data_IF_563281395322
#
_entry.id   IF_563281395322
#
_cell.length_a   1.000
_cell.length_b   1.000
_cell.length_c   1.000
_cell.angle_alpha   90.00
_cell.angle_beta   90.00
_cell.angle_gamma   90.00
#
_symmetry.space_group_name_H-M   'P 1'
#
loop_
_entity.id
_entity.type
_entity.pdbx_description
1 polymer ?
#
# COMPACT_ATOMS: atom_id res chain seq x y z
N UNK A 1 -8.25 -23.87 15.32
CA UNK A 1 -7.49 -23.70 13.91
C UNK A 1 -6.93 -22.40 14.15
N UNK A 2 -5.75 -22.23 14.13
CA UNK A 2 -4.75 -21.09 14.49
C UNK A 2 -5.32 -20.27 13.83
N UNK A 3 -6.04 -18.98 13.90
CA UNK A 3 -6.22 -17.99 13.48
C UNK A 3 -4.89 -17.46 13.06
N UNK A 4 -4.52 -17.89 11.21
CA UNK A 4 -3.79 -17.13 10.22
C UNK A 4 -4.50 -15.49 9.89
N UNK A 5 -4.54 -14.74 11.15
CA UNK A 5 -4.48 -13.46 10.73
C UNK A 5 -3.23 -12.92 9.97
N UNK A 6 -3.36 -13.43 8.43
CA UNK A 6 -1.73 -13.23 8.08
C UNK A 6 -2.24 -11.45 7.62
N UNK A 7 -1.59 -10.75 8.32
CA UNK A 7 -1.59 -9.36 8.13
C UNK A 7 -1.57 -8.32 6.75
N UNK A 8 -1.29 -9.63 5.45
CA UNK A 8 -0.82 -8.97 4.37
C UNK A 8 -1.14 -10.26 4.06
N UNK A 9 -1.95 -9.99 2.49
CA UNK A 9 -2.12 -11.41 2.03
C UNK A 9 -0.99 -11.54 0.93
N UNK A 10 -0.54 -13.25 0.58
CA UNK A 10 0.32 -13.76 -0.20
C UNK A 10 0.42 -13.35 -1.70
N UNK A 11 -0.71 -12.83 -2.17
CA UNK A 11 -0.83 -12.05 -3.17
C UNK A 11 0.03 -10.46 -2.96
N UNK A 12 -0.36 -9.89 -2.08
CA UNK A 12 0.25 -7.91 -1.69
C UNK A 12 1.69 -8.35 -1.56
N UNK A 13 2.04 -9.46 -0.92
CA UNK A 13 3.75 -9.75 -0.86
C UNK A 13 4.47 -9.73 -2.31
N UNK A 14 3.93 -10.71 -2.70
CA UNK A 14 4.05 -11.25 -4.15
C UNK A 14 3.95 -10.07 -5.42
N UNK A 15 3.55 -8.93 -4.82
CA UNK A 15 3.13 -7.49 -5.93
C UNK A 15 4.02 -6.54 -5.36
N UNK A 16 4.43 -6.53 -4.27
CA UNK A 16 5.48 -5.97 -3.33
C UNK A 16 6.90 -6.23 -4.18
N UNK A 17 7.22 -7.58 -4.48
CA UNK A 17 8.32 -8.27 -4.91
C UNK A 17 8.53 -8.08 -5.78
N UNK A 18 7.67 -8.01 -6.80
CA UNK A 18 7.35 -7.62 -8.20
C UNK A 18 7.97 -5.80 -8.42
N UNK A 19 6.92 -5.04 -7.75
CA UNK A 19 7.33 -3.79 -7.67
C UNK A 19 8.96 -3.34 -7.22
N UNK A 20 9.19 -3.86 -6.08
CA UNK A 20 10.61 -3.61 -5.79
C UNK A 20 11.87 -3.84 -6.67
N UNK A 21 11.72 -5.07 -7.63
CA UNK A 21 12.42 -5.70 -8.73
C UNK A 21 12.54 -4.68 -9.56
N UNK A 22 11.59 -4.05 -10.25
CA UNK A 22 10.95 -3.16 -11.21
C UNK A 22 11.75 -2.02 -10.70
N UNK A 23 11.48 -1.34 -9.81
CA UNK A 23 11.63 0.14 -9.00
C UNK A 23 12.60 0.18 -8.19
N UNK A 24 13.26 -0.78 -7.75
CA UNK A 24 14.04 -0.75 -6.29
C UNK A 24 13.48 -0.76 -5.31
N UNK A 25 14.34 -1.13 -3.79
CA UNK A 25 13.60 -1.03 -2.51
C UNK A 25 13.20 0.24 -1.72
N UNK A 26 13.58 1.54 -3.36
CA UNK A 26 13.43 2.77 -2.35
C UNK A 26 11.78 3.12 -3.19
N UNK A 27 11.18 2.56 -3.95
CA UNK A 27 9.85 2.11 -4.36
C UNK A 27 8.71 1.83 -3.29
N UNK A 28 9.32 1.24 -2.78
CA UNK A 28 8.98 0.01 -1.53
C UNK A 28 7.73 1.30 -0.76
N UNK A 29 8.96 2.14 -0.38
CA UNK A 29 8.44 3.17 0.72
C UNK A 29 7.49 3.71 0.53
N UNK A 30 7.66 4.61 -0.26
CA UNK A 30 6.49 5.49 -1.24
C UNK A 30 5.20 4.33 -1.10
N UNK A 31 5.52 3.57 -1.96
CA UNK A 31 4.32 2.78 -2.00
C UNK A 31 3.40 2.11 -1.12
N UNK A 32 4.91 1.36 0.17
CA UNK A 32 3.99 1.20 1.51
C UNK A 32 2.98 2.28 2.31
N UNK A 33 3.59 3.20 2.20
CA UNK A 33 3.29 4.32 2.77
C UNK A 33 1.97 4.76 2.08
N UNK A 34 1.74 5.28 0.95
CA UNK A 34 1.05 5.71 0.35
C UNK A 34 -0.36 4.79 0.31
N UNK A 35 0.13 3.48 0.06
CA UNK A 35 -1.20 2.35 0.12
C UNK A 35 -1.84 2.30 1.12
N UNK A 36 -1.28 2.33 2.85
CA UNK A 36 -1.59 2.04 3.78
C UNK A 36 -2.14 3.16 4.07
N UNK A 37 -1.88 4.39 4.07
CA UNK A 37 -2.52 6.00 4.23
C UNK A 37 -4.21 5.84 3.22
N UNK A 38 -4.06 5.38 1.96
CA UNK A 38 -5.19 5.36 1.09
C UNK A 38 -6.03 4.01 1.61
N UNK A 39 -5.63 2.98 2.17
CA UNK A 39 -6.33 2.03 2.55
C UNK A 39 -6.80 1.85 3.85
N UNK A 40 -6.23 2.77 4.97
CA UNK A 40 -6.49 3.38 5.87
C UNK A 40 -7.87 4.62 5.65
N UNK A 41 -7.79 5.38 4.87
CA UNK A 41 -8.48 6.63 5.29
C UNK A 41 -9.96 6.04 4.09
N UNK A 42 -10.29 5.05 3.30
CA UNK A 42 -10.83 4.30 2.71
C UNK A 42 -11.84 2.92 3.56
N UNK A 43 -10.75 2.61 4.44
CA UNK A 43 -10.89 1.70 5.19
C UNK A 43 -12.43 2.44 6.45
N UNK A 44 -11.66 3.25 6.59
CA UNK A 44 -12.19 4.43 8.05
C UNK A 44 -13.73 4.65 7.01
N UNK A 45 -13.11 4.96 5.93
CA UNK A 45 -14.71 5.54 5.46
C UNK A 45 -16.10 4.73 5.20
N UNK A 46 -15.77 3.45 4.59
CA UNK A 46 -16.36 2.34 4.44
C UNK A 46 -16.68 1.86 5.74
N UNK A 47 -16.28 1.91 6.71
CA UNK A 47 -16.75 1.33 7.78
C UNK A 47 -17.30 2.00 8.51
N UNK A 48 -17.76 4.19 8.53
CA UNK A 48 -18.23 4.66 8.90
C UNK A 48 -20.02 4.53 7.94
N UNK A 49 -19.41 4.31 6.56
CA UNK A 49 -20.85 4.00 5.67
C UNK A 49 -21.85 3.03 5.90
N UNK A 50 -20.98 1.51 6.10
CA UNK A 50 -21.78 0.61 5.93
C UNK A 50 -22.01 -0.16 7.62
N UNK A 51 -21.63 1.12 8.35
CA UNK A 51 -21.48 0.23 9.96
C UNK A 51 -21.28 -1.25 10.34
N UNK A 52 -20.39 -1.84 9.58
CA UNK A 52 -19.73 -3.17 9.69
C UNK A 52 -18.75 -3.22 10.13
N UNK A 53 -18.10 -3.92 11.40
CA UNK A 53 -17.52 -4.32 12.01
C UNK A 53 -16.29 -4.29 11.16
N UNK A 54 -14.79 -3.97 12.14
CA UNK A 54 -13.74 -3.67 11.46
C UNK A 54 -12.96 -5.16 11.30
N UNK A 55 -13.93 -6.17 11.28
CA UNK A 55 -13.72 -7.32 10.85
C UNK A 55 -13.31 -7.19 8.79
N UNK A 56 -14.02 -6.18 8.12
CA UNK A 56 -13.76 -6.33 6.92
C UNK A 56 -12.76 -5.89 6.73
N UNK A 57 -12.09 -7.06 6.24
CA UNK A 57 -10.59 -7.04 5.12
C UNK A 57 -10.26 -6.44 3.99
N UNK A 58 -10.00 -5.46 4.65
CA UNK A 58 -10.18 -4.16 2.98
C UNK A 58 -8.92 -5.25 2.37
N UNK A 59 -8.97 -4.96 1.33
CA UNK A 59 -8.12 -5.74 0.21
C UNK A 59 -6.57 -4.96 0.00
N UNK A 60 -5.86 -5.51 0.34
CA UNK A 60 -4.91 -4.27 0.41
C UNK A 60 -4.14 -4.13 -0.96
N UNK A 61 -4.02 -5.20 -1.83
CA UNK A 61 -4.09 -5.31 -3.51
C UNK A 61 -4.17 -4.17 -3.99
N UNK A 62 -5.43 -3.96 -4.71
CA UNK A 62 -5.90 -2.89 -5.14
C UNK A 62 -4.74 -1.26 -4.73
N UNK A 63 -4.74 -0.96 -3.44
CA UNK A 63 -4.34 0.27 -2.76
C UNK A 63 -2.47 -0.14 -3.67
N UNK A 64 -2.21 -0.94 -3.48
CA UNK A 64 -0.79 -1.15 -3.51
C UNK A 64 -0.44 -0.79 -5.04
N UNK A 65 -0.96 -1.33 -5.80
CA UNK A 65 -1.21 -1.41 -7.54
C UNK A 65 -1.69 0.11 -7.37
N UNK A 66 -2.59 0.85 -6.70
CA UNK A 66 -2.88 2.28 -7.83
C UNK A 66 -1.38 3.00 -6.94
N UNK A 67 -0.91 2.89 -5.66
CA UNK A 67 0.19 3.43 -5.15
C UNK A 67 1.33 3.09 -5.60
N UNK A 68 1.49 2.18 -6.95
CA UNK A 68 2.39 1.54 -7.26
C UNK A 68 2.68 2.58 -9.28
N UNK A 69 1.32 2.70 -9.49
CA UNK A 69 0.70 3.65 -10.18
C UNK A 69 1.26 4.70 -10.43
N UNK A 70 0.82 5.12 -9.06
CA UNK A 70 1.24 6.97 -8.69
C UNK A 70 2.57 7.09 -8.05
N UNK A 71 3.14 5.78 -7.86
CA UNK A 71 4.75 6.32 -8.06
C UNK A 71 5.59 6.34 -9.47
N UNK A 72 4.95 6.14 -10.40
CA UNK A 72 5.98 6.40 -11.59
C UNK A 72 5.53 7.51 -12.07
N UNK A 73 4.47 8.62 -11.96
CA UNK A 73 4.22 9.81 -11.97
C UNK A 73 5.05 10.82 -10.31
N UNK A 74 4.81 10.17 -9.43
CA UNK A 74 5.31 11.00 -8.63
C UNK A 74 6.75 10.72 -7.77
N UNK A 75 6.82 9.24 -8.04
CA UNK A 75 7.96 8.83 -6.67
C UNK A 75 8.95 9.39 -7.16
N UNK A 76 9.59 9.53 -8.72
CA UNK A 76 10.87 9.89 -8.68
C UNK A 76 10.76 11.34 -8.18
N UNK A 77 10.27 11.99 -8.28
CA UNK A 77 10.47 13.42 -7.43
C UNK A 77 10.34 13.52 -5.83
N UNK A 78 9.25 12.79 -5.61
CA UNK A 78 9.25 12.38 -4.47
C UNK A 78 10.44 11.82 -3.33
N UNK A 79 10.76 10.20 -4.15
CA UNK A 79 12.57 10.38 -3.93
C UNK A 79 13.58 11.49 -3.98
N UNK A 80 13.35 11.96 -5.04
CA UNK A 80 14.34 13.24 -5.51
C UNK A 80 14.36 14.32 -4.30
N UNK A 81 13.41 14.16 -3.87
CA UNK A 81 12.94 15.57 -2.74
C UNK A 81 13.34 14.81 -1.12
N UNK A 82 12.98 13.43 -1.04
CA UNK A 82 13.91 12.87 0.32
C UNK A 82 14.88 12.88 0.40
N UNK A 83 15.38 12.45 -0.58
CA UNK A 83 17.45 12.03 -0.99
C UNK A 83 18.06 12.80 -1.37
N UNK A 84 17.55 14.27 -1.96
CA UNK A 84 18.37 15.70 -2.79
C UNK A 84 18.46 16.81 -1.88
N UNK A 85 17.39 16.07 -0.79
CA UNK A 85 17.15 17.69 0.29
C UNK A 85 18.19 17.60 0.87
N UNK A 86 19.35 17.44 0.71
CA UNK A 86 20.29 16.83 1.57
C UNK A 86 21.73 17.43 0.92
#
# INVERSE_FOLDING_TARGET
KMTRREGMGGGDIKLLGMIGGFFGWKALIFILLMSSLAGAIIGIALMIIKKQDMKYAVPFGPFLAAAAVAYIFWGEEFMRLLIMGY
#
